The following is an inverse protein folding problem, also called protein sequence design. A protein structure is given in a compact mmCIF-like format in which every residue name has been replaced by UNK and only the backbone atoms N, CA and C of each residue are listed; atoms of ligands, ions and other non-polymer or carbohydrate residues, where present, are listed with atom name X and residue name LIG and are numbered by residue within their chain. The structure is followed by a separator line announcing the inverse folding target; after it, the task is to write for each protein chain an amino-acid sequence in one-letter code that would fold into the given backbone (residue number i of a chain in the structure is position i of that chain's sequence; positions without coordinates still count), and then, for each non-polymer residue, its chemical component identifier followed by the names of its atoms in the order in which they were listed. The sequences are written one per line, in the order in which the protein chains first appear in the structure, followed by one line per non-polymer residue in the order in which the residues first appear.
data_IF_801024441404
#
_entry.id   IF_801024441404
#
_cell.length_a   1.000
_cell.length_b   1.000
_cell.length_c   1.000
_cell.angle_alpha   90.00
_cell.angle_beta   90.00
_cell.angle_gamma   90.00
#
_symmetry.space_group_name_H-M   'P 1'
#
loop_
_entity.id
_entity.type
_entity.pdbx_description
1 polymer ?
#
# COMPACT_ATOMS: atom_id res chain seq x y z
N UNK A 1 5.94 6.29 -4.64
CA UNK A 1 4.67 6.21 -4.99
C UNK A 1 4.00 6.10 -5.97
N UNK A 2 3.90 7.39 -6.61
CA UNK A 2 3.55 8.20 -7.49
C UNK A 2 3.89 7.48 -8.89
N UNK A 3 5.01 7.25 -9.40
CA UNK A 3 5.67 7.10 -10.31
C UNK A 3 6.12 5.54 -10.45
N UNK A 4 5.46 4.46 -10.03
CA UNK A 4 5.09 3.42 -9.43
C UNK A 4 5.05 2.52 -10.82
N UNK A 5 4.36 3.09 -12.01
CA UNK A 5 4.03 2.68 -13.27
C UNK A 5 5.45 2.39 -13.80
N UNK A 6 6.47 3.56 -13.83
CA UNK A 6 7.49 2.97 -14.19
C UNK A 6 8.69 2.06 -13.73
N UNK A 7 8.42 1.21 -12.59
CA UNK A 7 9.00 0.50 -12.37
C UNK A 7 8.61 -0.71 -12.87
N UNK A 8 6.62 -0.96 -13.12
CA UNK A 8 6.30 -1.78 -13.93
C UNK A 8 6.57 -1.73 -14.87
N UNK A 9 6.57 -0.95 -15.99
CA UNK A 9 7.49 -0.71 -17.52
C UNK A 9 8.73 -1.68 -17.78
N UNK A 10 9.26 -2.00 -16.58
CA UNK A 10 10.49 -3.31 -16.95
C UNK A 10 9.58 -4.48 -16.46
N UNK A 11 8.35 -4.95 -16.55
CA UNK A 11 7.61 -6.51 -17.25
C UNK A 11 7.67 -7.05 -16.33
N UNK A 12 8.04 -6.87 -14.75
CA UNK A 12 8.25 -7.94 -13.68
C UNK A 12 6.90 -7.52 -12.25
N UNK A 13 6.39 -8.59 -12.24
CA UNK A 13 5.67 -8.09 -10.77
C UNK A 13 6.18 -7.47 -9.81
N UNK A 14 5.38 -6.43 -9.46
CA UNK A 14 6.32 -5.87 -8.23
C UNK A 14 5.67 -5.86 -6.66
N UNK A 15 6.36 -6.13 -5.93
CA UNK A 15 6.80 -5.87 -4.36
C UNK A 15 6.60 -4.55 -3.85
N UNK A 16 5.76 -3.83 -3.34
CA UNK A 16 5.58 -2.88 -2.20
C UNK A 16 5.80 -2.87 -0.73
N UNK A 17 6.67 -2.17 0.10
CA UNK A 17 6.78 -2.62 1.41
C UNK A 17 7.07 -1.11 1.80
N UNK A 18 6.29 -0.28 1.76
CA UNK A 18 5.05 0.65 2.43
C UNK A 18 5.71 0.98 4.11
N UNK A 19 4.97 -0.23 4.44
CA UNK A 19 4.69 -0.67 6.36
C UNK A 19 5.67 0.03 7.16
N UNK A 20 5.08 1.00 7.83
CA UNK A 20 5.68 1.53 9.38
C UNK A 20 7.08 2.43 8.52
N UNK A 21 7.03 2.31 7.35
CA UNK A 21 8.50 2.92 7.02
C UNK A 21 8.44 4.64 7.89
N UNK A 22 9.64 5.25 7.69
CA UNK A 22 9.72 6.87 8.06
C UNK A 22 9.47 7.82 7.75
N UNK A 23 9.18 7.44 6.35
CA UNK A 23 8.54 8.35 5.32
C UNK A 23 7.52 8.54 5.20
N UNK A 24 6.02 7.83 5.73
CA UNK A 24 5.06 7.93 6.02
C UNK A 24 4.91 8.73 7.15
N UNK A 25 5.71 8.29 8.51
CA UNK A 25 5.76 9.04 9.38
C UNK A 25 6.16 10.46 9.20
N UNK A 26 6.94 10.80 8.60
CA UNK A 26 6.72 12.19 8.42
C UNK A 26 6.13 12.98 7.73
N UNK A 27 4.85 12.38 6.99
CA UNK A 27 3.89 12.67 6.52
C UNK A 27 2.51 12.92 6.78
N UNK A 28 2.30 11.98 7.95
CA UNK A 28 1.50 12.14 9.15
C UNK A 28 1.45 12.74 10.64
N UNK A 29 3.20 13.16 10.37
CA UNK A 29 3.05 13.82 11.65
C UNK A 29 3.41 12.58 12.79
N UNK A 30 3.43 11.49 12.61
CA UNK A 30 3.60 10.36 13.48
C UNK A 30 5.01 9.94 13.40
N UNK A 31 5.63 9.81 14.72
CA UNK A 31 7.34 9.65 14.64
C UNK A 31 7.37 7.86 15.09
N UNK A 32 6.36 7.71 16.15
CA UNK A 32 6.41 6.05 16.58
C UNK A 32 6.30 5.27 15.27
N UNK A 33 6.65 4.38 15.14
CA UNK A 33 6.91 3.30 13.95
C UNK A 33 4.99 2.71 14.09
N UNK A 34 4.67 1.94 15.39
CA UNK A 34 3.39 1.20 15.75
C UNK A 34 2.31 2.47 15.29
N UNK A 35 2.17 3.49 15.52
CA UNK A 35 1.56 4.71 15.14
C UNK A 35 1.13 4.63 13.80
N UNK A 36 2.12 4.34 12.64
CA UNK A 36 1.62 4.36 11.26
C UNK A 36 0.97 3.65 10.75
N UNK A 37 -0.08 3.02 11.52
CA UNK A 37 -1.24 1.45 10.69
C UNK A 37 -1.80 1.86 9.92
N UNK A 38 -2.75 3.20 9.83
CA UNK A 38 -3.54 3.80 8.83
C UNK A 38 -2.73 4.52 7.71
N UNK A 39 -1.57 5.05 7.96
CA UNK A 39 -0.55 5.41 6.90
C UNK A 39 -0.36 4.36 6.16
N UNK A 40 0.32 2.90 6.77
CA UNK A 40 0.77 2.30 6.30
C UNK A 40 -0.07 1.28 5.34
N UNK A 41 -1.41 1.03 5.70
CA UNK A 41 -2.63 0.46 4.84
C UNK A 41 -3.33 1.43 3.77
N UNK A 42 -3.31 2.63 3.79
CA UNK A 42 -3.52 3.64 2.31
C UNK A 42 -2.56 3.46 1.93
N UNK A 43 -1.44 3.37 1.95
CA UNK A 43 -0.22 3.44 1.37
C UNK A 43 0.00 1.75 0.48
N UNK A 44 -0.37 0.96 1.23
CA UNK A 44 -0.33 -0.29 0.81
C UNK A 44 -1.58 -0.91 -0.61
N UNK A 45 -3.23 -0.15 0.10
CA UNK A 45 -4.08 0.02 -1.31
C UNK A 45 -3.48 0.88 -2.32
N UNK A 46 -2.85 2.13 -2.30
CA UNK A 46 -2.51 2.79 -3.45
C UNK A 46 -1.49 2.37 -4.61
N UNK A 47 -0.83 1.62 -3.55
CA UNK A 47 0.54 0.74 -4.21
C UNK A 47 -0.81 -0.60 -4.61
N UNK A 48 -1.63 -1.41 -4.55
CA UNK A 48 -2.29 -2.19 -5.09
C UNK A 48 -3.32 -1.60 -6.56
N UNK A 49 -3.68 -0.83 -6.16
CA UNK A 49 -4.50 0.07 -7.02
C UNK A 49 -3.56 0.87 -8.09
N UNK A 50 -2.45 1.12 -8.29
CA UNK A 50 -1.34 0.95 -8.82
C UNK A 50 -0.57 0.22 -9.57
N UNK A 51 -1.09 -0.76 -9.31
CA UNK A 51 -0.37 -2.15 -10.27
C UNK A 51 0.24 -3.17 -9.26
N UNK A 52 0.86 -2.75 -7.77
CA UNK A 52 1.39 -4.09 -7.15
C UNK A 52 0.95 -4.72 -7.46
N UNK A 53 1.63 -6.16 -7.37
CA UNK A 53 1.18 -7.52 -7.25
C UNK A 53 1.24 -7.70 -5.36
N UNK A 54 2.33 -7.98 -5.15
CA UNK A 54 2.69 -7.66 -3.55
C UNK A 54 2.72 -6.44 -3.21
N UNK A 55 2.23 -6.59 -1.60
CA UNK A 55 2.54 -5.82 -0.70
C UNK A 55 3.17 -6.73 0.73
N UNK A 56 4.01 -5.74 1.06
CA UNK A 56 4.94 -6.58 2.40
C UNK A 56 4.28 -5.79 3.34
N UNK A 57 3.87 -6.47 4.53
CA UNK A 57 3.00 -5.05 5.74
C UNK A 57 3.79 -6.27 6.75
N UNK A 58 3.77 -5.49 7.52
CA UNK A 58 3.83 -5.45 9.54
C UNK A 58 2.03 -6.03 9.78
N UNK A 59 1.14 -5.25 9.27
CA UNK A 59 -0.12 -5.18 10.23
C UNK A 59 -1.43 -6.09 8.95
N UNK A 60 -1.22 -7.33 9.35
CA UNK A 60 -1.29 -8.21 7.74
C UNK A 60 -3.02 -8.20 8.12
N UNK A 61 -4.06 -8.28 8.94
CA UNK A 61 -5.26 -8.04 9.25
C UNK A 61 -5.58 -7.07 8.53
N UNK A 62 -5.55 -5.90 8.92
CA UNK A 62 -6.24 -4.29 8.74
C UNK A 62 -5.81 -3.90 7.37
N UNK A 63 -4.78 -4.10 6.41
CA UNK A 63 -4.10 -4.07 5.11
C UNK A 63 -5.00 -5.35 4.48
N UNK A 64 -5.26 -6.89 4.67
CA UNK A 64 -6.11 -7.55 4.17
C UNK A 64 -7.57 -7.39 4.07
N UNK A 65 -8.14 -6.58 5.08
CA UNK A 65 -9.54 -6.21 5.31
C UNK A 65 -9.55 -5.12 4.28
N UNK A 66 -9.04 -4.40 4.14
CA UNK A 66 -8.59 -2.47 3.35
C UNK A 66 -8.62 -3.32 1.93
N UNK A 67 -7.88 -4.46 1.52
CA UNK A 67 -7.97 -4.93 0.27
C UNK A 67 -8.85 -5.42 -0.22
N UNK A 68 -9.52 -6.34 0.37
CA UNK A 68 -10.91 -6.69 0.30
C UNK A 68 -11.93 -5.58 0.08
N UNK A 69 -12.13 -5.18 1.02
CA UNK A 69 -12.85 -3.99 0.74
C UNK A 69 -12.72 -3.11 -0.76
N UNK A 70 -10.95 -2.76 -1.30
CA UNK A 70 -11.03 -2.19 -2.40
C UNK A 70 -11.05 -3.01 -3.34
N UNK A 71 -11.33 -4.57 -3.39
CA UNK A 71 -11.71 -5.52 -4.58
C UNK A 71 -12.94 -5.39 -4.66
N UNK A 72 -13.73 -5.06 -4.16
CA UNK A 72 -14.94 -5.67 -4.32
C UNK A 72 -15.60 -4.21 -4.87
N UNK A 73 -14.63 -3.13 -4.11
CA UNK A 73 -15.49 -1.59 -5.29
C UNK A 73 -14.74 -1.97 -6.71
N UNK A 74 -13.29 -2.28 -6.97
CA UNK A 74 -12.36 -2.01 -7.99
C UNK A 74 -13.02 -2.85 -9.12
N UNK A 75 -13.73 -4.34 -8.47
CA UNK A 75 -14.37 -5.14 -9.80
C UNK A 75 -15.93 -4.76 -9.82
N UNK A 76 -16.84 -3.82 -9.67
CA UNK A 76 -17.87 -2.74 -10.24
C UNK A 76 -17.23 -1.75 -11.03
N UNK A 77 -16.21 -1.48 -10.97
CA UNK A 77 -15.79 -0.58 -12.06
C UNK A 77 -15.18 -0.48 -13.25
N UNK A 78 -15.36 -2.31 -13.72
CA UNK A 78 -14.90 -2.88 -14.74
C UNK A 78 -16.12 -3.28 -15.26
#
# INVERSE_FOLDING_TARGET
LARQAEVLALGYPLLAGWSRKSSLGRVTGQDVARERLAASVAAAVLAVERGARIVRVHDVRETADALKVWQAMAAQDR
#
